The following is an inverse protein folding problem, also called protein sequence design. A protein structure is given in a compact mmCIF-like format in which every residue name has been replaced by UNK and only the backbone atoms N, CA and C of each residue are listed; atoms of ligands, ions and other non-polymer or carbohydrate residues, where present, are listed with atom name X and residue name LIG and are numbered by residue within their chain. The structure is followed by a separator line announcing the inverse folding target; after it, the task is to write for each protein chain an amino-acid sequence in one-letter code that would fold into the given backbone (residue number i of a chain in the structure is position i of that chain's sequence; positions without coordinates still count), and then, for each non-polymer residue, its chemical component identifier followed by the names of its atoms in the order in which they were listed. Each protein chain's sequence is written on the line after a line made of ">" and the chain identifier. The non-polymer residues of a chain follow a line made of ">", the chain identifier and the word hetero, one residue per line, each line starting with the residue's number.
data_IF_044789765923
#
_entry.id   IF_044789765923
#
_cell.length_a   1.000
_cell.length_b   1.000
_cell.length_c   1.000
_cell.angle_alpha   90.00
_cell.angle_beta   90.00
_cell.angle_gamma   90.00
#
_symmetry.space_group_name_H-M   'P 1'
#
loop_
_entity.id
_entity.type
_entity.pdbx_description
1 polymer ?
#
# COMPACT_ATOMS: atom_id res chain seq x y z
N UNK A 1 8.16 -22.54 -1.03
CA UNK A 1 7.47 -20.69 -0.58
C UNK A 1 7.05 -20.20 -1.17
N UNK A 2 5.46 -19.89 -0.93
CA UNK A 2 4.92 -19.09 -1.72
C UNK A 2 4.74 -17.25 -1.48
N UNK A 3 4.27 -16.51 -1.73
CA UNK A 3 4.52 -15.34 -1.99
C UNK A 3 2.52 -14.65 -1.68
N UNK A 4 2.79 -13.74 -0.59
CA UNK A 4 1.48 -13.14 -0.81
C UNK A 4 1.66 -11.40 -0.83
N UNK A 5 1.11 -10.55 -1.43
CA UNK A 5 0.88 -9.22 -1.53
C UNK A 5 0.19 -8.27 -0.82
N UNK A 6 -0.13 -7.50 0.11
CA UNK A 6 -0.61 -7.24 1.23
C UNK A 6 -0.68 -5.60 0.87
N UNK A 7 -1.69 -4.60 0.13
CA UNK A 7 -1.66 -3.06 -0.20
C UNK A 7 -1.81 -2.68 1.82
N UNK A 8 -1.47 -1.68 1.82
CA UNK A 8 -1.80 -1.51 3.53
C UNK A 8 -1.90 0.14 3.60
N UNK A 9 -2.52 0.71 4.44
CA UNK A 9 -2.67 1.81 4.25
C UNK A 9 -2.49 2.85 5.70
N UNK A 10 -1.32 4.17 5.63
CA UNK A 10 -1.55 4.96 7.53
C UNK A 10 -2.65 5.26 8.46
N UNK A 11 -2.69 5.01 9.11
CA UNK A 11 -3.62 5.02 10.29
C UNK A 11 -4.11 6.94 10.48
N UNK A 12 -3.46 7.77 9.66
CA UNK A 12 -4.04 8.73 9.89
C UNK A 12 -4.42 9.53 8.53
N UNK A 13 -4.36 8.17 7.60
CA UNK A 13 -5.06 9.26 5.67
C UNK A 13 -6.83 9.42 6.02
N UNK A 14 -7.39 10.34 6.64
CA UNK A 14 -8.50 10.66 6.90
C UNK A 14 -9.12 11.79 5.41
N UNK A 15 -9.38 11.38 4.38
CA UNK A 15 -9.41 11.95 3.32
C UNK A 15 -10.91 12.25 3.46
N UNK A 16 -11.30 13.85 3.84
CA UNK A 16 -12.27 14.02 4.43
C UNK A 16 -12.83 14.18 6.29
N UNK A 17 -13.34 14.78 6.59
CA UNK A 17 -13.55 16.30 6.58
C UNK A 17 -13.22 17.32 6.97
N UNK A 18 -12.73 18.70 6.53
CA UNK A 18 -12.34 19.89 7.21
C UNK A 18 -10.75 20.09 6.86
N UNK A 19 -10.90 21.47 6.45
CA UNK A 19 -9.33 22.62 5.66
C UNK A 19 -9.09 23.00 6.56
N UNK A 20 -9.08 22.14 8.03
CA UNK A 20 -8.04 22.83 9.50
C UNK A 20 -6.74 21.42 9.05
N UNK A 21 -6.53 20.17 8.44
CA UNK A 21 -5.27 19.45 8.59
C UNK A 21 -4.68 20.06 7.50
N UNK A 22 -4.21 21.38 7.50
CA UNK A 22 -3.02 21.24 6.58
C UNK A 22 -1.21 20.93 7.44
N UNK A 23 -1.53 20.58 8.66
CA UNK A 23 -0.65 20.00 9.27
C UNK A 23 -0.18 18.40 8.93
N UNK A 24 -1.01 17.74 8.61
CA UNK A 24 -0.59 16.18 7.93
C UNK A 24 -0.02 16.44 6.17
N UNK A 25 0.16 18.02 6.40
CA UNK A 25 0.86 17.91 4.42
C UNK A 25 2.10 18.22 5.03
N UNK A 26 2.55 18.22 5.98
CA UNK A 26 3.79 18.88 6.55
C UNK A 26 4.62 17.95 7.28
N UNK A 27 4.61 16.96 6.77
CA UNK A 27 5.64 15.49 6.82
C UNK A 27 6.67 14.92 6.27
N UNK A 28 7.63 15.74 6.71
CA UNK A 28 9.01 15.65 6.33
C UNK A 28 9.68 13.96 6.42
N UNK A 29 10.30 13.67 5.51
CA UNK A 29 10.27 12.54 5.10
C UNK A 29 11.36 11.59 5.95
N UNK A 30 11.30 12.03 6.97
CA UNK A 30 12.24 11.04 8.30
C UNK A 30 11.26 10.93 9.37
N UNK A 31 9.73 11.35 9.52
CA UNK A 31 8.38 11.40 10.31
C UNK A 31 8.08 10.17 10.04
N UNK A 32 8.36 9.34 8.74
CA UNK A 32 8.19 7.91 8.87
C UNK A 32 8.92 7.16 8.85
N UNK A 33 9.63 7.58 9.65
CA UNK A 33 11.08 6.95 10.36
C UNK A 33 10.15 6.06 11.56
N UNK A 34 10.69 4.18 11.51
CA UNK A 34 10.31 3.30 12.41
C UNK A 34 8.28 3.41 12.37
N UNK A 35 7.96 2.44 12.25
CA UNK A 35 7.76 1.22 13.10
C UNK A 35 6.04 1.80 14.05
N UNK A 36 5.65 2.30 13.65
CA UNK A 36 4.26 1.91 13.59
C UNK A 36 4.19 0.57 12.03
N UNK A 37 5.07 0.47 11.95
CA UNK A 37 5.85 -0.35 10.74
C UNK A 37 5.65 -1.88 10.50
N UNK A 38 4.57 -2.26 9.78
CA UNK A 38 3.73 -3.38 9.38
C UNK A 38 2.33 -2.97 9.51
N UNK A 39 2.34 -3.18 11.17
CA UNK A 39 0.87 -3.17 11.60
C UNK A 39 0.24 -2.17 12.78
N UNK A 40 0.47 -0.88 12.81
CA UNK A 40 -0.02 0.12 13.04
C UNK A 40 -1.17 0.75 11.74
N UNK A 41 -0.76 -0.35 10.68
CA UNK A 41 -1.79 -0.13 9.03
C UNK A 41 -3.64 -0.99 9.35
N UNK A 42 -3.19 -1.25 10.50
CA UNK A 42 -4.97 -1.93 10.68
C UNK A 42 -5.88 -1.55 11.76
N UNK A 43 -5.32 -0.60 12.59
CA UNK A 43 -6.42 -0.03 13.56
C UNK A 43 -7.23 1.28 12.36
N UNK A 44 -8.14 0.42 12.04
CA UNK A 44 -9.29 0.81 11.00
C UNK A 44 -9.60 1.02 9.81
N UNK A 45 -8.43 0.51 8.86
CA UNK A 45 -8.48 -0.22 7.11
C UNK A 45 -8.18 -1.46 6.79
N UNK A 46 -9.14 -1.62 5.89
CA UNK A 46 -8.96 -2.54 4.82
C UNK A 46 -7.83 -3.11 4.21
N UNK A 47 -7.27 -3.85 4.59
CA UNK A 47 -6.11 -4.59 3.94
C UNK A 47 -6.47 -5.04 2.54
N UNK A 48 -6.10 -5.23 1.34
CA UNK A 48 -6.09 -5.88 -0.04
C UNK A 48 -5.05 -6.81 -0.20
N UNK A 49 -4.86 -7.97 -0.41
CA UNK A 49 -4.41 -9.52 -0.59
C UNK A 49 -4.45 -9.37 -2.00
N UNK A 50 -3.02 -10.01 -2.73
CA UNK A 50 -3.21 -10.18 -4.04
C UNK A 50 -2.27 -11.34 -4.16
N UNK A 51 -2.22 -12.15 -5.07
CA UNK A 51 -1.36 -13.50 -4.94
C UNK A 51 -0.27 -13.15 -5.81
N UNK A 52 -0.50 -11.99 -6.63
CA UNK A 52 1.17 -11.89 -7.74
C UNK A 52 1.16 -10.13 -7.32
N UNK A 53 2.64 -9.48 -7.07
CA UNK A 53 3.17 -8.35 -7.08
C UNK A 53 2.23 -7.18 -8.85
N UNK A 54 2.14 -7.79 -9.27
CA UNK A 54 2.22 -7.37 -10.63
C UNK A 54 0.45 -6.79 -10.89
N UNK A 55 -0.49 -7.76 -9.72
CA UNK A 55 -1.79 -7.36 -9.74
C UNK A 55 -2.02 -6.14 -8.35
N UNK A 56 -1.16 -6.13 -7.77
CA UNK A 56 -1.03 -5.24 -6.26
C UNK A 56 -0.28 -3.72 -6.45
N UNK A 57 0.77 -3.96 -7.65
CA UNK A 57 0.77 -2.52 -8.23
C UNK A 57 0.08 -2.12 -9.71
N UNK A 58 -0.70 -2.68 -9.83
CA UNK A 58 -1.52 -2.52 -10.65
C UNK A 58 -2.69 -1.57 -10.69
N UNK A 59 -3.04 -1.73 -9.10
CA UNK A 59 -3.85 -0.84 -8.52
C UNK A 59 -3.59 -0.01 -7.89
N UNK A 60 -1.93 0.20 -7.70
CA UNK A 60 -1.76 1.35 -7.30
C UNK A 60 -1.73 2.68 -8.36
N UNK A 61 -0.98 1.99 -9.58
CA UNK A 61 -0.46 2.33 -10.53
C UNK A 61 -2.07 3.17 -11.39
N UNK A 62 -3.07 2.24 -11.31
CA UNK A 62 -4.13 3.07 -11.71
C UNK A 62 -5.08 4.18 -11.13
N UNK A 63 -4.61 4.27 -9.70
CA UNK A 63 -4.90 5.52 -9.09
C UNK A 63 -3.58 6.58 -9.12
N UNK A 64 -2.28 6.20 -9.33
CA UNK A 64 -1.30 7.13 -10.00
C UNK A 64 -2.22 8.01 -11.24
N UNK A 65 -2.52 6.96 -12.21
CA UNK A 65 -2.79 7.53 -13.47
C UNK A 65 -3.88 8.22 -14.10
N UNK A 66 -5.18 7.86 -12.57
CA UNK A 66 -6.16 8.82 -12.09
C UNK A 66 -6.24 9.97 -12.04
N UNK A 67 -7.20 10.39 -10.94
CA UNK A 67 -7.40 11.53 -10.39
C UNK A 67 -5.73 12.03 -9.88
N UNK A 68 -6.05 13.48 -9.25
CA UNK A 68 -4.62 14.26 -9.11
C UNK A 68 -5.13 13.54 -7.25
N UNK A 69 -6.63 13.64 -7.00
CA UNK A 69 -7.12 13.10 -5.45
C UNK A 69 -6.23 11.41 -5.35
N UNK A 70 -6.87 10.85 -6.19
CA UNK A 70 -6.21 9.48 -6.44
C UNK A 70 -4.81 9.15 -6.53
N UNK A 71 -4.27 9.57 -7.47
CA UNK A 71 -2.33 9.48 -6.58
C UNK A 71 -1.91 10.29 -5.61
N UNK A 72 -2.37 11.16 -5.10
CA UNK A 72 -2.09 11.22 -3.78
C UNK A 72 -2.50 10.31 -3.10
N UNK A 73 -3.52 9.09 -3.11
CA UNK A 73 -3.86 8.48 -2.32
C UNK A 73 -3.19 7.46 -2.13
N UNK A 74 -2.86 7.02 -3.76
CA UNK A 74 -1.89 5.81 -4.16
C UNK A 74 -0.70 5.80 -3.49
N UNK A 75 0.18 7.16 -3.97
CA UNK A 75 1.47 7.31 -2.96
C UNK A 75 1.22 7.02 -1.22
N UNK A 76 0.33 7.02 -0.82
CA UNK A 76 0.34 6.88 0.66
C UNK A 76 0.70 5.19 0.75
N UNK A 77 -0.04 4.49 0.16
CA UNK A 77 0.28 3.50 0.41
C UNK A 77 1.12 2.33 -0.06
N UNK A 78 1.09 1.39 0.51
CA UNK A 78 2.39 0.42 0.11
C UNK A 78 1.70 -1.34 0.42
N UNK A 79 2.96 -1.46 -0.56
CA UNK A 79 2.57 -2.87 -0.77
C UNK A 79 3.49 -3.80 -0.10
N UNK A 80 3.00 -4.58 1.01
CA UNK A 80 4.06 -5.70 1.87
C UNK A 80 4.20 -6.65 1.17
N UNK A 81 5.34 -7.70 0.72
CA UNK A 81 5.21 -9.02 0.32
C UNK A 81 5.55 -9.65 1.77
N UNK A 82 4.50 -10.52 2.16
CA UNK A 82 4.37 -11.69 2.66
C UNK A 82 4.87 -13.28 3.08
N UNK A 83 6.00 -14.00 3.15
CA UNK A 83 6.48 -14.41 3.46
C UNK A 83 5.22 -15.95 3.91
N UNK A 84 4.65 -17.13 2.40
CA UNK A 84 3.84 -18.24 3.21
C UNK A 84 4.43 -19.28 2.65
N UNK A 85 4.19 -20.49 3.87
CA UNK A 85 4.79 -21.75 3.46
C UNK A 85 3.51 -22.36 2.61
N UNK A 86 4.61 -24.15 2.21
CA UNK A 86 3.21 -24.60 0.98
C UNK A 86 1.96 -24.42 1.28
N UNK A 87 1.44 -24.78 2.73
CA UNK A 87 -0.03 -24.57 2.64
C UNK A 87 -0.92 -23.23 2.74
N UNK A 88 0.38 -22.21 2.56
CA UNK A 88 -0.46 -20.71 1.96
C UNK A 88 -0.61 -20.25 3.43
N UNK A 89 -0.18 -20.42 4.47
CA UNK A 89 -0.10 -19.98 6.03
C UNK A 89 1.26 -18.49 5.91
N UNK A 90 0.72 -17.52 5.95
CA UNK A 90 2.33 -16.44 6.42
C UNK A 90 2.68 -16.95 7.52
N UNK A 91 4.46 -16.92 7.00
CA UNK A 91 5.26 -17.45 8.02
C UNK A 91 6.62 -15.76 8.04
N UNK A 92 6.33 -14.65 7.64
CA UNK A 92 7.27 -13.40 7.45
C UNK A 92 6.86 -12.38 6.91
N UNK A 93 7.78 -11.37 6.71
CA UNK A 93 7.77 -10.43 6.12
C UNK A 93 9.21 -10.60 5.20
N UNK A 94 8.83 -10.22 3.50
CA UNK A 94 9.12 -9.94 3.12
C UNK A 94 9.53 -8.87 2.34
N UNK A 95 9.94 -7.87 1.32
CA UNK A 95 10.09 -7.05 0.72
C UNK A 95 8.74 -5.73 0.48
N UNK A 96 9.21 -4.68 1.18
CA UNK A 96 8.43 -3.47 0.95
C UNK A 96 8.35 -3.26 -0.13
N UNK A 97 7.17 -2.52 -0.92
CA UNK A 97 7.22 -1.34 -2.27
C UNK A 97 6.24 -0.25 -1.79
N UNK A 98 6.90 0.78 -2.24
CA UNK A 98 6.42 2.23 -2.00
C UNK A 98 6.20 2.57 -3.51
N UNK A 99 5.49 3.64 -3.62
CA UNK A 99 5.37 3.97 -5.34
C UNK A 99 5.13 5.74 -4.73
N UNK A 100 6.05 6.67 -6.12
CA UNK A 100 5.98 7.81 -6.12
C UNK A 100 5.46 7.86 -7.53
N UNK A 101 5.30 9.00 -8.05
CA UNK A 101 5.08 9.10 -9.96
C UNK A 101 6.22 10.43 -9.75
N UNK A 102 6.48 10.33 -11.37
CA UNK A 102 7.39 11.15 -11.85
C UNK A 102 5.83 12.33 -12.92
N UNK A 103 6.12 13.35 -12.87
CA UNK A 103 5.35 14.03 -13.47
C UNK A 103 5.88 14.68 -15.03
N UNK A 104 5.16 13.99 -16.08
CA UNK A 104 5.94 14.37 -17.50
C UNK A 104 4.73 14.84 -18.35
N UNK A 105 5.26 15.51 -19.20
CA UNK A 105 4.09 16.12 -20.86
C UNK A 105 3.94 15.50 -21.28
N UNK A 106 2.93 15.20 -22.34
CA UNK A 106 2.71 13.75 -23.46
C UNK A 106 2.47 14.73 -24.44
N UNK A 107 2.42 15.03 -25.71
CA UNK A 107 1.96 15.81 -26.57
C UNK A 107 -0.03 14.89 -26.54
N UNK A 108 -0.89 16.14 -26.54
CA UNK A 108 -2.39 15.43 -26.72
C UNK A 108 -2.67 16.16 -28.24
N UNK A 109 -3.85 15.72 -28.18
CA UNK A 109 -4.09 16.44 -29.83
C UNK A 109 -4.46 18.36 -30.17
N UNK A 110 -3.58 18.22 -30.80
CA UNK A 110 -3.37 19.88 -31.32
C UNK A 110 -2.13 20.35 -30.56
N UNK A 111 -1.67 21.57 -30.01
CA UNK A 111 -0.80 22.39 -29.79
C UNK A 111 -0.26 22.16 -27.90
N UNK A 112 -1.51 21.06 -27.60
CA UNK A 112 -1.41 21.23 -26.37
C UNK A 112 -0.63 20.35 -25.55
N UNK A 113 -0.02 19.89 -24.49
CA UNK A 113 0.38 19.03 -23.80
C UNK A 113 -0.20 17.95 -22.55
N UNK A 114 -0.49 16.85 -22.36
CA UNK A 114 -1.15 16.84 -21.11
C UNK A 114 -0.50 15.99 -20.07
N UNK A 115 -0.59 16.58 -18.58
CA UNK A 115 0.23 15.94 -17.47
C UNK A 115 -0.03 14.52 -17.55
N UNK A 116 0.80 13.96 -17.27
CA UNK A 116 0.52 12.40 -17.13
C UNK A 116 1.54 12.14 -16.12
N UNK A 117 1.74 11.15 -15.05
CA UNK A 117 2.03 10.80 -13.96
C UNK A 117 2.53 8.93 -14.52
N UNK A 118 3.73 9.19 -14.09
CA UNK A 118 4.48 7.53 -14.19
C UNK A 118 4.67 6.83 -13.08
N UNK A 119 4.58 6.20 -12.52
CA UNK A 119 4.90 5.31 -11.51
C UNK A 119 6.48 4.89 -11.37
N UNK A 120 7.00 5.28 -10.20
CA UNK A 120 7.93 4.87 -9.79
C UNK A 120 8.01 4.51 -8.51
N UNK A 121 9.05 2.82 -8.92
CA UNK A 121 8.51 1.82 -7.45
C UNK A 121 10.27 2.11 -6.82
N UNK A 122 9.99 2.19 -5.51
CA UNK A 122 11.11 1.80 -4.98
C UNK A 122 10.56 0.69 -3.70
N UNK A 123 12.11 -0.60 -3.56
CA UNK A 123 11.97 -1.84 -3.26
C UNK A 123 13.03 -1.66 -1.97
N UNK A 124 12.48 -2.11 -0.65
CA UNK A 124 12.94 -2.19 1.07
C UNK A 124 12.78 -3.78 1.45
N UNK A 125 13.98 -4.93 1.58
CA UNK A 125 13.70 -5.56 2.23
C UNK A 125 13.33 -5.60 3.99
N UNK A 126 12.53 -5.56 4.22
CA UNK A 126 11.94 -5.65 5.90
C UNK A 126 12.78 -6.39 7.02
N UNK A 127 13.31 -5.72 7.87
CA UNK A 127 14.01 -6.82 8.88
C UNK A 127 12.87 -6.77 9.91
N UNK A 128 12.15 -7.70 10.53
CA UNK A 128 11.26 -8.22 10.98
C UNK A 128 11.50 -7.51 12.48
N UNK A 129 12.99 -7.92 13.27
CA UNK A 129 13.09 -7.22 14.04
C UNK A 129 13.09 -5.07 14.28
N UNK A 130 13.49 -4.65 13.22
CA UNK A 130 13.83 -3.15 12.92
C UNK A 130 12.72 -2.66 12.52
N UNK A 131 11.84 -3.17 11.52
CA UNK A 131 10.72 -3.06 11.09
C UNK A 131 10.08 -3.23 10.80
N UNK A 132 9.41 -4.38 11.74
CA UNK A 132 8.29 -4.81 12.35
C UNK A 132 7.54 -4.93 13.54
N UNK A 133 6.25 -4.44 14.11
CA UNK A 133 5.92 -4.33 15.20
C UNK A 133 5.90 -5.86 15.84
N UNK A 134 5.98 -5.74 16.99
CA UNK A 134 5.73 -7.25 17.91
C UNK A 134 4.69 -8.53 17.52
N UNK A 135 3.62 -7.67 17.42
CA UNK A 135 2.27 -8.27 17.01
C UNK A 135 1.69 -8.37 15.64
N UNK A 136 2.77 -7.34 14.91
CA UNK A 136 2.17 -7.50 13.48
C UNK A 136 2.40 -8.39 12.76
N UNK A 137 2.87 -9.31 12.48
CA UNK A 137 2.65 -10.75 11.73
C UNK A 137 1.42 -11.51 12.01
N UNK A 138 1.21 -11.21 13.27
CA UNK A 138 0.26 -12.11 14.11
C UNK A 138 -1.74 -11.32 13.39
N UNK A 139 -1.58 -9.81 13.17
CA UNK A 139 -2.21 -9.18 12.87
C UNK A 139 -2.50 -9.06 11.13
N UNK A 140 -1.27 -9.46 10.16
CA UNK A 140 -1.70 -9.90 9.20
C UNK A 140 -2.45 -11.27 8.88
N UNK A 141 -1.84 -11.99 9.49
CA UNK A 141 -2.60 -13.10 9.24
C UNK A 141 -3.84 -13.18 9.82
N UNK A 142 -4.90 -12.42 10.85
CA UNK A 142 -5.98 -12.42 11.22
C UNK A 142 -6.68 -11.75 10.18
N UNK A 143 -6.32 -10.56 9.39
CA UNK A 143 -6.68 -9.83 8.00
C UNK A 143 -6.65 -10.85 6.95
N UNK A 144 -5.59 -11.86 6.82
CA UNK A 144 -5.59 -12.49 5.81
C UNK A 144 -6.65 -13.88 5.73
N UNK A 145 -6.81 -14.36 6.82
CA UNK A 145 -7.62 -15.03 7.18
C UNK A 145 -9.27 -14.76 7.25
N UNK A 146 -9.44 -13.23 7.52
CA UNK A 146 -10.96 -12.58 7.54
C UNK A 146 -11.56 -12.55 5.73
N UNK A 147 -10.16 -11.90 5.38
CA UNK A 147 -10.23 -11.78 3.80
C UNK A 147 -11.01 -12.90 3.00
N UNK A 148 -10.08 -14.17 3.16
CA UNK A 148 -10.66 -15.32 2.50
C UNK A 148 -12.49 -15.60 3.15
N UNK A 149 -12.68 -15.85 4.05
CA UNK A 149 -13.66 -15.80 4.86
C UNK A 149 -15.09 -15.18 3.74
N UNK A 150 -14.44 -13.73 4.09
CA UNK A 150 -15.72 -12.94 3.23
C UNK A 150 -15.65 -12.70 1.80
N UNK A 151 -14.72 -13.80 1.23
CA UNK A 151 -14.54 -14.12 0.05
C UNK A 151 -15.62 -15.46 -0.59
N UNK A 152 -15.82 -16.18 0.54
CA UNK A 152 -16.53 -17.34 0.27
C UNK A 152 -17.87 -17.19 0.92
N UNK A 153 -18.13 -16.47 1.33
CA UNK A 153 -19.59 -15.36 1.71
C UNK A 153 -20.52 -14.96 0.50
N UNK A 154 -19.00 -14.24 -0.15
CA UNK A 154 -20.23 -13.52 -1.67
C UNK A 154 -20.13 -15.12 -2.25
N UNK A 155 -19.85 -15.66 -2.75
CA UNK A 155 -19.97 -17.23 -3.43
C UNK A 155 -20.86 -17.86 -3.60
N UNK A 156 -21.68 -18.14 -2.23
CA UNK A 156 -22.87 -18.31 -1.82
C UNK A 156 -24.12 -17.81 -1.80
#
# INVERSE_FOLDING_TARGET
>A
MKKIYAIVKPPYTKIGDNFSDLASYFVSPLYTLAFEQVCGYSLGHEVLFYETIEDAKKILEDGIKGKKIDAKTAIQKAIVELEADDEGKITGFGTLYTVDYDKRSEPAEGHYFKPVRIPKWSEQAIDPKIDASPEALSEMIIQYEQSKKTATELTQ
#
